data_IF_867887118773
#
_entry.id   IF_867887118773
#
_cell.length_a   1.000
_cell.length_b   1.000
_cell.length_c   1.000
_cell.angle_alpha   90.00
_cell.angle_beta   90.00
_cell.angle_gamma   90.00
#
_symmetry.space_group_name_H-M   'P 1'
#
loop_
_entity.id
_entity.type
_entity.pdbx_description
1 polymer ?
#
# COMPACT_ATOMS: atom_id res chain seq x y z
N UNK A 1 -31.38 4.39 -14.17
CA UNK A 1 -31.06 4.43 -12.69
C UNK A 1 -30.72 3.20 -12.08
N UNK A 2 -29.29 3.26 -11.48
CA UNK A 2 -28.77 1.58 -10.93
C UNK A 2 -28.49 1.80 -9.76
N UNK A 3 -28.91 1.36 -9.08
CA UNK A 3 -29.01 1.19 -7.54
C UNK A 3 -27.39 1.05 -7.30
N UNK A 4 -26.88 1.97 -6.26
CA UNK A 4 -25.58 1.74 -5.72
C UNK A 4 -25.88 0.91 -4.46
N UNK A 5 -25.27 -0.55 -4.36
CA UNK A 5 -25.22 -1.15 -2.94
C UNK A 5 -24.77 -0.43 -2.09
N UNK A 6 -25.17 0.30 -1.06
CA UNK A 6 -24.58 0.76 0.03
C UNK A 6 -24.23 -0.46 0.93
N UNK A 7 -22.82 -0.38 1.02
CA UNK A 7 -21.96 -2.20 1.93
C UNK A 7 -22.62 -1.61 3.52
N UNK A 8 -23.31 -2.46 3.75
CA UNK A 8 -24.03 -2.28 5.21
C UNK A 8 -22.80 -2.36 6.21
N UNK A 9 -22.09 -1.71 7.11
CA UNK A 9 -21.28 -1.88 7.84
C UNK A 9 -22.21 -2.45 9.41
N UNK A 10 -21.76 -3.55 9.90
CA UNK A 10 -22.62 -3.52 11.40
C UNK A 10 -22.16 -2.52 12.49
N UNK A 11 -23.40 -2.27 12.66
CA UNK A 11 -23.27 -1.71 14.13
C UNK A 11 -22.32 -2.05 15.80
N UNK A 12 -21.85 -0.86 15.73
CA UNK A 12 -20.74 -0.65 17.01
C UNK A 12 -21.55 -1.27 17.95
N UNK A 13 -21.32 -2.43 18.59
CA UNK A 13 -21.48 -3.06 20.34
C UNK A 13 -20.71 -2.40 20.88
N UNK A 14 -20.79 -1.53 21.53
CA UNK A 14 -19.58 -1.12 22.78
C UNK A 14 -18.77 -2.07 23.25
N UNK A 15 -17.98 -2.17 22.97
CA UNK A 15 -16.96 -3.03 24.48
C UNK A 15 -15.83 -1.98 24.70
N UNK A 16 -15.82 -1.49 26.08
CA UNK A 16 -14.63 -0.90 26.60
C UNK A 16 -13.26 -1.52 26.67
N UNK A 17 -12.51 -0.46 26.57
CA UNK A 17 -10.94 -1.03 27.03
C UNK A 17 -10.46 -2.18 26.72
N UNK A 18 -9.56 -1.85 25.67
CA UNK A 18 -8.21 -2.71 25.98
C UNK A 18 -7.59 -1.50 25.55
N UNK A 19 -6.62 -0.70 25.82
CA UNK A 19 -5.76 0.32 25.33
C UNK A 19 -4.21 -0.62 25.22
N UNK A 20 -3.95 -1.58 25.09
CA UNK A 20 -2.65 -2.32 25.36
C UNK A 20 -2.40 -3.25 23.96
N UNK A 21 -3.31 -3.11 22.61
CA UNK A 21 -3.02 -3.74 21.45
C UNK A 21 -2.90 -2.97 20.22
N UNK A 22 -3.42 -1.58 20.86
CA UNK A 22 -3.34 -0.62 19.32
C UNK A 22 -2.25 -0.49 18.53
N UNK A 23 -0.89 -0.57 19.54
CA UNK A 23 0.29 -0.29 19.19
C UNK A 23 0.73 -1.42 18.19
N UNK A 24 0.58 -2.68 18.70
CA UNK A 24 1.21 -3.92 17.56
C UNK A 24 -0.14 -3.93 16.59
N UNK A 25 -1.62 -3.71 16.17
CA UNK A 25 -2.52 -3.48 15.25
C UNK A 25 -1.82 -2.85 14.31
N UNK A 26 -1.06 -0.88 14.43
CA UNK A 26 -0.42 -0.23 13.83
C UNK A 26 0.38 -0.57 13.01
N UNK A 27 1.20 -1.79 13.95
CA UNK A 27 2.35 -2.20 13.36
C UNK A 27 2.48 -2.96 12.25
N UNK A 28 1.37 -3.98 12.83
CA UNK A 28 1.08 -5.12 11.57
C UNK A 28 0.61 -4.06 10.30
N UNK A 29 -0.57 -3.38 10.30
CA UNK A 29 -1.03 -2.82 9.42
C UNK A 29 -0.32 -2.09 8.54
N UNK A 30 1.04 -1.11 8.76
CA UNK A 30 2.01 -0.32 8.31
C UNK A 30 2.87 -1.90 7.63
N UNK A 31 3.21 -2.90 8.10
CA UNK A 31 3.72 -4.22 7.58
C UNK A 31 2.92 -4.47 6.20
N UNK A 32 1.50 -4.81 6.64
CA UNK A 32 0.89 -4.95 5.63
C UNK A 32 0.71 -4.22 3.90
N UNK A 33 0.75 -2.86 4.32
CA UNK A 33 -0.31 -2.19 3.41
C UNK A 33 1.68 -2.29 2.67
N UNK A 34 3.21 -1.96 3.37
CA UNK A 34 4.02 -1.74 2.78
C UNK A 34 4.53 -3.30 1.40
N UNK A 35 3.90 -4.48 2.35
CA UNK A 35 3.63 -5.79 1.53
C UNK A 35 3.00 -5.58 0.20
N UNK A 36 1.71 -4.82 0.44
CA UNK A 36 0.88 -4.85 -0.70
C UNK A 36 1.45 -3.62 -1.90
N UNK A 37 1.96 -2.84 -1.46
CA UNK A 37 2.52 -1.62 -2.07
C UNK A 37 4.23 -2.19 -2.99
N UNK A 38 4.54 -2.61 -2.19
CA UNK A 38 5.82 -4.12 -2.81
C UNK A 38 5.00 -4.76 -4.11
N UNK A 39 4.54 -5.70 -3.90
CA UNK A 39 3.57 -6.48 -4.45
C UNK A 39 3.57 -5.80 -6.20
N UNK A 40 2.41 -5.01 -5.91
CA UNK A 40 1.99 -3.87 -6.93
C UNK A 40 3.30 -3.16 -7.37
N UNK A 41 4.26 -3.10 -6.79
CA UNK A 41 5.33 -2.81 -7.65
C UNK A 41 6.05 -3.86 -8.83
N UNK A 42 6.22 -4.95 -8.35
CA UNK A 42 6.66 -5.82 -8.96
C UNK A 42 5.75 -6.28 -10.27
N UNK A 43 4.53 -5.81 -9.94
CA UNK A 43 3.64 -6.37 -11.27
C UNK A 43 3.65 -5.08 -11.71
N UNK A 44 3.93 -3.82 -11.59
CA UNK A 44 4.08 -3.09 -13.05
C UNK A 44 5.54 -2.87 -13.13
N UNK A 45 6.77 -3.76 -12.86
CA UNK A 45 8.30 -4.04 -13.42
C UNK A 45 7.68 -4.93 -14.41
N UNK A 46 7.02 -6.11 -14.41
CA UNK A 46 6.77 -7.05 -15.20
C UNK A 46 6.03 -6.21 -16.52
N UNK A 47 5.26 -5.30 -15.85
CA UNK A 47 4.19 -4.25 -17.23
C UNK A 47 5.39 -3.95 -18.01
N UNK A 48 6.10 -3.02 -17.44
CA UNK A 48 7.17 -2.19 -18.05
C UNK A 48 8.28 -3.21 -18.68
N UNK A 49 8.54 -4.36 -18.65
CA UNK A 49 9.48 -4.97 -19.19
C UNK A 49 8.78 -5.77 -20.59
N UNK A 50 7.33 -5.80 -20.81
CA UNK A 50 6.05 -6.35 -21.64
C UNK A 50 5.64 -4.96 -22.31
N UNK A 51 6.01 -4.23 -22.05
CA UNK A 51 5.17 -2.90 -22.61
C UNK A 51 6.62 -2.59 -23.99
N UNK A 52 6.24 -2.69 -25.15
CA UNK A 52 6.63 -2.20 -26.18
C UNK A 52 7.94 -0.81 -26.45
N UNK A 53 9.25 -1.30 -27.09
CA UNK A 53 10.24 -0.09 -27.17
C UNK A 53 9.57 1.35 -27.50
N UNK A 54 9.64 2.26 -26.74
CA UNK A 54 9.07 3.48 -27.35
C UNK A 54 8.82 4.63 -25.74
N UNK A 55 8.43 5.44 -26.63
CA UNK A 55 7.78 6.87 -25.41
C UNK A 55 6.93 6.23 -24.26
N UNK A 56 6.31 5.35 -24.57
CA UNK A 56 5.19 4.82 -24.06
C UNK A 56 6.42 3.92 -22.29
N UNK A 57 6.78 2.98 -23.20
CA UNK A 57 7.84 2.39 -22.05
C UNK A 57 8.21 3.22 -21.56
N UNK A 58 9.50 4.10 -21.99
CA UNK A 58 9.95 5.37 -21.18
C UNK A 58 9.11 5.96 -20.09
N UNK A 59 8.58 6.51 -20.70
CA UNK A 59 6.80 7.10 -19.66
C UNK A 59 6.91 5.92 -18.06
N UNK A 60 6.03 5.01 -18.77
CA UNK A 60 6.23 3.84 -17.84
C UNK A 60 7.16 3.56 -16.68
N UNK A 61 8.26 3.22 -17.18
CA UNK A 61 9.79 2.96 -16.56
C UNK A 61 9.78 4.46 -15.52
N UNK A 62 9.66 5.29 -16.19
CA UNK A 62 10.07 6.93 -15.48
C UNK A 62 9.25 6.80 -14.33
N UNK A 63 7.93 6.83 -14.40
CA UNK A 63 6.90 6.27 -13.57
C UNK A 63 7.04 5.18 -12.72
N UNK A 64 7.52 4.23 -12.71
CA UNK A 64 7.99 3.36 -11.88
C UNK A 64 8.85 3.17 -11.15
N UNK A 65 10.06 4.25 -11.32
CA UNK A 65 11.55 4.12 -10.74
C UNK A 65 10.96 5.59 -10.06
N UNK A 66 9.72 6.70 -10.08
CA UNK A 66 9.82 7.75 -9.17
C UNK A 66 8.63 6.67 -7.90
N UNK A 67 8.16 6.04 -8.41
CA UNK A 67 7.16 5.06 -7.34
C UNK A 67 8.40 4.03 -6.24
N UNK A 68 9.40 3.67 -7.23
CA UNK A 68 10.21 3.20 -6.39
C UNK A 68 11.12 3.83 -5.10
N UNK A 69 11.58 5.21 -5.51
CA UNK A 69 11.65 6.21 -4.82
C UNK A 69 10.73 7.06 -3.50
N UNK A 70 9.81 6.66 -3.80
CA UNK A 70 9.14 6.82 -2.99
C UNK A 70 8.68 5.75 -1.88
N UNK A 71 8.78 4.47 -2.50
CA UNK A 71 8.96 3.15 -1.52
C UNK A 71 9.73 3.49 -0.76
N UNK A 72 11.15 3.78 -1.33
CA UNK A 72 11.91 3.53 -0.22
C UNK A 72 12.27 4.44 0.72
N UNK A 73 11.39 5.90 0.38
CA UNK A 73 11.16 6.31 1.18
C UNK A 73 9.99 6.37 2.62
N UNK A 74 9.00 5.76 2.55
CA UNK A 74 7.78 5.34 2.91
C UNK A 74 8.53 4.20 4.27
N UNK A 75 9.21 3.28 3.24
CA UNK A 75 9.74 2.34 4.01
C UNK A 75 11.04 2.74 5.18
N UNK A 76 11.60 4.02 5.17
CA UNK A 76 12.40 4.30 6.28
C UNK A 76 12.03 4.91 6.97
N UNK A 77 10.63 5.64 6.58
CA UNK A 77 9.70 6.59 7.74
C UNK A 77 8.88 5.45 8.70
N UNK A 78 8.74 4.26 8.02
CA UNK A 78 7.80 3.17 8.37
C UNK A 78 8.83 2.32 9.37
N UNK A 79 10.21 2.36 9.42
CA UNK A 79 11.21 1.49 10.02
C UNK A 79 11.35 2.49 11.73
N UNK A 80 10.99 3.51 11.34
CA UNK A 80 11.37 4.70 12.56
C UNK A 80 9.99 4.80 13.25
N UNK A 81 9.33 4.85 12.54
CA UNK A 81 7.50 4.36 13.26
C UNK A 81 7.37 2.87 14.13
N UNK A 82 7.96 1.67 13.65
CA UNK A 82 7.39 0.58 13.74
C UNK A 82 8.82 -0.05 15.12
N UNK A 83 9.96 0.59 14.82
CA UNK A 83 11.45 0.33 15.78
C UNK A 83 11.60 -1.34 14.81
N UNK A 84 12.91 -1.16 14.97
CA UNK A 84 13.76 -2.65 14.68
C UNK A 84 13.35 -3.63 15.40
#
# INVERSE_FOLDING_TARGET
MVMGNLVHFPASRRANHEQGSSGVDIRHSIRQVLLMLELQLLQISGLVELCPAGKARTKLRQQHDQLLGRLAVVRQHSRVLIGN
#
